data_IF_786742832318
#
_entry.id   IF_786742832318
#
_cell.length_a   1.000
_cell.length_b   1.000
_cell.length_c   1.000
_cell.angle_alpha   90.00
_cell.angle_beta   90.00
_cell.angle_gamma   90.00
#
_symmetry.space_group_name_H-M   'P 1'
#
loop_
_entity.id
_entity.type
_entity.pdbx_description
1 polymer ?
#
# COMPACT_ATOMS: atom_id res chain seq x y z
N UNK A 1 1.28 -30.30 3.83
CA UNK A 1 0.07 -29.63 4.03
C UNK A 1 0.48 -28.19 4.67
N UNK A 2 1.24 -27.15 3.63
CA UNK A 2 1.58 -26.05 4.18
C UNK A 2 1.48 -25.03 3.22
N UNK A 3 1.23 -23.85 3.75
CA UNK A 3 1.05 -22.87 2.91
C UNK A 3 2.43 -21.93 3.13
N UNK A 4 2.88 -21.98 1.55
CA UNK A 4 4.40 -20.89 2.13
C UNK A 4 3.79 -19.50 0.94
N UNK A 5 4.40 -18.95 2.02
CA UNK A 5 4.37 -17.49 1.09
C UNK A 5 5.69 -16.47 0.92
N UNK A 6 5.91 -16.24 -0.08
CA UNK A 6 6.87 -15.11 -0.28
C UNK A 6 6.55 -14.01 -0.56
N UNK A 7 7.16 -12.75 0.46
CA UNK A 7 6.56 -11.05 0.06
C UNK A 7 7.99 -10.62 0.41
N UNK A 8 8.12 -9.32 -0.18
CA UNK A 8 9.39 -8.72 0.64
C UNK A 8 8.46 -7.58 1.35
N UNK A 9 9.65 -6.76 2.58
CA UNK A 9 9.16 -5.64 3.40
C UNK A 9 8.91 -4.65 2.42
N UNK A 10 9.59 -4.55 1.54
CA UNK A 10 9.34 -3.04 1.14
C UNK A 10 10.24 -2.93 -0.56
N UNK A 11 9.93 -1.97 -1.20
CA UNK A 11 10.35 -1.97 -2.65
C UNK A 11 12.03 -2.07 -2.61
N UNK A 12 12.52 -1.93 -3.76
CA UNK A 12 14.09 -2.22 -3.81
C UNK A 12 14.65 -0.64 -3.23
N UNK A 13 16.05 -1.32 -3.39
CA UNK A 13 16.79 -0.21 -2.96
C UNK A 13 16.72 1.19 -3.47
N UNK A 14 17.18 2.35 -3.44
CA UNK A 14 17.15 3.54 -4.20
C UNK A 14 18.66 3.44 -5.24
N UNK A 15 19.78 2.75 -4.33
CA UNK A 15 20.93 2.12 -5.17
C UNK A 15 21.16 1.12 -6.20
N UNK A 16 19.76 0.45 -6.35
CA UNK A 16 19.54 -0.12 -7.34
C UNK A 16 18.46 -0.11 -8.79
N UNK A 17 18.81 -0.42 -10.29
CA UNK A 17 17.85 -0.08 -10.92
C UNK A 17 17.78 -1.53 -12.36
N UNK A 18 16.68 -1.89 -11.45
CA UNK A 18 16.23 -3.16 -11.90
C UNK A 18 15.91 -2.53 -13.75
N UNK A 19 15.45 -4.16 -14.36
CA UNK A 19 14.64 -3.74 -15.60
C UNK A 19 13.36 -4.98 -15.74
N UNK A 20 12.24 -4.13 -16.39
CA UNK A 20 11.08 -4.82 -16.41
C UNK A 20 10.68 -4.25 -17.76
N UNK A 21 10.17 -5.72 -18.18
CA UNK A 21 9.94 -5.40 -19.82
C UNK A 21 10.66 -4.57 -20.49
N UNK A 22 12.16 -4.55 -20.81
CA UNK A 22 13.23 -3.75 -21.17
C UNK A 22 12.66 -2.11 -21.09
N UNK A 23 12.09 -1.53 -19.94
CA UNK A 23 12.31 -0.28 -19.51
C UNK A 23 13.12 -0.77 -18.14
N UNK A 24 13.57 0.74 -17.44
CA UNK A 24 14.47 0.99 -16.22
C UNK A 24 14.03 1.06 -15.32
N UNK A 25 14.06 0.49 -14.31
CA UNK A 25 12.78 0.69 -12.89
C UNK A 25 14.00 0.88 -11.29
N UNK A 26 13.68 2.06 -11.47
CA UNK A 26 15.32 2.80 -10.25
C UNK A 26 14.29 2.44 -8.79
N UNK A 27 14.83 1.94 -7.81
CA UNK A 27 14.44 1.53 -6.70
C UNK A 27 14.15 2.83 -6.23
N UNK A 28 13.10 2.36 -5.32
CA UNK A 28 12.45 3.21 -4.59
C UNK A 28 12.50 3.12 -3.25
N UNK A 29 12.59 2.31 -2.48
CA UNK A 29 12.62 1.71 -0.94
C UNK A 29 12.98 3.54 -0.38
N UNK A 30 11.53 3.36 0.82
CA UNK A 30 11.63 4.82 1.42
C UNK A 30 10.72 6.14 0.71
N UNK A 31 10.21 5.72 -0.56
CA UNK A 31 9.32 6.69 -1.29
C UNK A 31 7.75 6.15 -1.25
N UNK A 32 7.14 6.98 -1.20
CA UNK A 32 5.65 6.85 -1.32
C UNK A 32 5.19 6.16 -2.70
N UNK A 33 5.76 6.09 -4.06
CA UNK A 33 4.80 6.02 -5.13
C UNK A 33 5.32 4.32 -5.43
N UNK A 34 4.33 4.16 -6.45
CA UNK A 34 4.43 2.49 -6.40
C UNK A 34 5.66 1.43 -6.15
N UNK A 35 6.65 1.90 -6.39
CA UNK A 35 7.65 1.21 -7.17
C UNK A 35 8.16 1.11 -5.28
N UNK A 36 8.46 1.67 -3.97
CA UNK A 36 8.86 2.11 -2.63
C UNK A 36 7.22 1.16 -2.03
N UNK A 37 6.52 0.36 -2.11
CA UNK A 37 5.65 -0.06 -1.76
C UNK A 37 5.23 -1.22 -2.20
N UNK A 38 4.93 -1.36 -3.43
CA UNK A 38 4.25 -2.19 -4.10
C UNK A 38 5.51 -3.42 -4.49
N UNK A 39 5.10 -4.66 -4.21
CA UNK A 39 5.97 -5.61 -3.46
C UNK A 39 6.04 -6.60 -4.32
N UNK A 40 6.73 -8.01 -4.63
CA UNK A 40 6.47 -9.23 -4.99
C UNK A 40 5.46 -10.00 -3.79
N UNK A 41 4.56 -10.54 -3.89
CA UNK A 41 3.13 -11.46 -3.62
C UNK A 41 3.30 -13.10 -4.23
N UNK A 42 4.18 -13.94 -3.72
CA UNK A 42 3.56 -15.48 -4.22
C UNK A 42 3.50 -15.73 -3.02
N UNK A 43 2.11 -16.86 -2.99
CA UNK A 43 2.01 -18.03 -2.64
C UNK A 43 1.98 -19.13 -2.72
N UNK A 44 2.09 -20.28 -2.36
CA UNK A 44 2.04 -21.84 -2.80
C UNK A 44 1.44 -22.19 -1.44
N UNK A 45 0.30 -23.57 -2.16
CA UNK A 45 -0.58 -24.34 -0.91
C UNK A 45 -0.66 -25.60 -1.97
N UNK A 46 -0.48 -26.56 -1.57
CA UNK A 46 -0.39 -27.53 -2.29
C UNK A 46 -1.67 -28.25 -2.62
N UNK A 47 -2.96 -28.64 -3.41
CA UNK A 47 -4.32 -28.86 -3.32
C UNK A 47 -4.90 -27.66 -2.91
N UNK A 48 -4.87 -26.70 -2.86
CA UNK A 48 -5.42 -25.09 -2.38
C UNK A 48 -5.39 -24.01 -3.21
N UNK A 49 -4.51 -24.36 -3.69
CA UNK A 49 -4.32 -22.81 -5.02
C UNK A 49 -3.56 -23.45 -5.87
N UNK A 50 -4.49 -22.96 -7.12
CA UNK A 50 -3.89 -23.04 -8.51
C UNK A 50 -2.60 -22.98 -8.73
N UNK A 51 -2.05 -24.02 -9.62
CA UNK A 51 -0.88 -23.85 -10.09
C UNK A 51 -0.84 -22.51 -11.27
N UNK A 52 -0.16 -21.82 -11.13
CA UNK A 52 -0.37 -20.46 -12.41
C UNK A 52 -1.14 -19.76 -11.72
N UNK A 53 -1.91 -19.59 -11.02
CA UNK A 53 -2.95 -18.82 -10.91
C UNK A 53 -1.95 -17.47 -10.53
N UNK A 54 -2.85 -16.33 -10.96
CA UNK A 54 -2.82 -14.46 -11.33
C UNK A 54 -3.55 -14.43 -10.37
N UNK A 55 -3.75 -13.52 -9.27
CA UNK A 55 -4.73 -12.29 -9.04
C UNK A 55 -3.93 -10.90 -8.87
N UNK A 56 -5.33 -10.25 -9.19
CA UNK A 56 -4.90 -8.80 -9.34
C UNK A 56 -5.92 -8.19 -8.27
N UNK A 57 -5.90 -8.06 -8.00
CA UNK A 57 -6.71 -7.81 -6.18
C UNK A 57 -5.56 -7.00 -5.34
N UNK A 58 -6.27 -5.77 -4.53
CA UNK A 58 -5.51 -5.22 -4.06
C UNK A 58 -5.47 -5.77 -2.42
N UNK A 59 -4.26 -6.32 -2.46
CA UNK A 59 -4.03 -6.76 -1.08
C UNK A 59 -2.54 -5.88 0.36
N UNK A 60 -2.77 -5.82 1.09
CA UNK A 60 -1.63 -5.47 2.05
C UNK A 60 -1.25 -6.11 3.05
N UNK A 61 -0.57 -5.66 3.96
CA UNK A 61 -0.01 -6.45 5.15
C UNK A 61 -0.72 -6.52 6.15
N UNK A 62 -2.07 -5.75 6.25
CA UNK A 62 -3.48 -6.20 7.64
C UNK A 62 -4.16 -7.18 7.38
N UNK A 63 -3.72 -7.99 6.00
CA UNK A 63 -4.44 -9.01 5.04
C UNK A 63 -4.03 -10.34 6.04
N UNK A 64 -2.59 -10.39 6.23
CA UNK A 64 -1.98 -11.85 7.02
C UNK A 64 -2.02 -12.38 8.24
N UNK A 65 -2.54 -11.34 9.06
CA UNK A 65 -3.21 -11.84 10.42
C UNK A 65 -4.40 -12.38 10.06
N UNK A 66 -5.51 -11.95 9.66
CA UNK A 66 -6.57 -12.60 9.32
C UNK A 66 -6.54 -14.08 8.86
N UNK A 67 -5.56 -14.23 7.77
CA UNK A 67 -4.99 -14.91 7.17
C UNK A 67 -4.58 -16.05 7.17
N UNK A 68 -3.82 -15.81 8.53
CA UNK A 68 -3.55 -16.77 9.68
C UNK A 68 -4.51 -17.36 10.68
N UNK A 69 -5.11 -16.69 11.15
CA UNK A 69 -6.31 -17.05 11.90
C UNK A 69 -6.93 -17.91 10.65
N UNK A 70 -7.85 -17.83 10.32
CA UNK A 70 -8.53 -18.22 8.62
C UNK A 70 -7.85 -19.80 8.41
N UNK A 71 -6.24 -19.71 8.15
CA UNK A 71 -5.42 -20.95 8.15
C UNK A 71 -5.65 -22.00 9.07
N UNK A 72 -5.10 -21.21 10.61
CA UNK A 72 -5.19 -21.98 11.44
C UNK A 72 -6.57 -22.91 11.74
N UNK A 73 -8.21 -22.34 11.25
CA UNK A 73 -9.05 -22.64 11.86
C UNK A 73 -9.47 -22.00 13.12
N UNK A 74 -9.14 -20.70 13.29
CA UNK A 74 -8.89 -20.05 14.62
C UNK A 74 -9.97 -18.78 14.30
N UNK A 75 -11.32 -18.73 15.31
CA UNK A 75 -12.20 -17.77 15.45
C UNK A 75 -11.63 -16.28 16.08
N UNK A 76 -11.53 -15.36 15.28
CA UNK A 76 -11.32 -13.44 15.60
C UNK A 76 -12.06 -13.69 16.56
N UNK A 77 -11.04 -13.35 17.80
CA UNK A 77 -11.52 -12.94 18.80
C UNK A 77 -13.19 -10.98 18.92
N UNK A 78 -14.19 -11.43 19.65
CA UNK A 78 -14.85 -10.61 19.06
C UNK A 78 -14.62 -8.90 19.11
N UNK A 79 -13.63 -8.69 20.17
CA UNK A 79 -13.13 -7.09 20.30
C UNK A 79 -11.62 -6.86 19.66
N UNK A 80 -11.42 -7.56 18.96
CA UNK A 80 -10.26 -7.51 18.41
C UNK A 80 -10.67 -6.76 16.64
N UNK A 81 -10.49 -5.78 16.98
CA UNK A 81 -10.53 -4.57 15.78
C UNK A 81 -9.59 -5.10 14.59
N UNK A 82 -9.72 -5.60 13.46
CA UNK A 82 -8.55 -5.50 12.00
C UNK A 82 -9.23 -5.03 11.08
N UNK A 83 -8.26 -4.37 10.69
CA UNK A 83 -8.36 -3.48 9.22
C UNK A 83 -8.24 -4.50 7.99
N UNK A 84 -7.73 -5.57 8.25
CA UNK A 84 -7.51 -6.14 7.33
C UNK A 84 -7.98 -7.31 6.76
N UNK A 85 -8.53 -8.17 5.63
CA UNK A 85 -9.56 -9.55 5.37
C UNK A 85 -8.88 -10.66 5.24
N UNK A 86 -9.32 -11.64 5.80
CA UNK A 86 -8.44 -12.94 4.85
C UNK A 86 -8.62 -13.27 3.11
N UNK A 87 -7.14 -13.70 2.95
CA UNK A 87 -6.67 -14.06 1.86
C UNK A 87 -7.05 -15.29 1.28
N UNK A 88 -7.52 -16.05 2.25
CA UNK A 88 -7.43 -17.46 1.91
C UNK A 88 -9.00 -17.59 0.77
N UNK A 89 -9.98 -17.07 0.59
CA UNK A 89 -11.01 -16.75 -0.75
C UNK A 89 -10.55 -16.58 -1.68
N UNK A 90 -9.61 -15.78 -1.96
CA UNK A 90 -8.46 -15.29 -3.27
C UNK A 90 -7.65 -16.20 -3.38
N UNK A 91 -7.12 -16.67 -2.57
CA UNK A 91 -6.14 -18.08 -2.65
C UNK A 91 -6.65 -19.41 -3.05
N UNK A 92 -7.95 -19.22 -2.80
CA UNK A 92 -8.78 -20.42 -3.14
C UNK A 92 -8.88 -19.88 -4.65
N UNK A 93 -9.17 -18.88 -5.44
CA UNK A 93 -9.49 -18.22 -6.54
C UNK A 93 -10.80 -18.40 -6.79
N UNK A 94 -11.72 -17.99 -5.52
CA UNK A 94 -12.54 -17.33 -5.15
C UNK A 94 -13.02 -15.67 -5.78
N UNK A 95 -14.11 -15.73 -6.69
CA UNK A 95 -14.53 -14.78 -7.08
C UNK A 95 -15.51 -13.74 -6.45
N UNK A 96 -14.57 -13.03 -5.30
CA UNK A 96 -15.40 -12.09 -4.27
C UNK A 96 -14.32 -10.51 -4.32
N UNK A 97 -14.91 -9.50 -3.94
CA UNK A 97 -14.53 -8.29 -4.19
C UNK A 97 -13.75 -8.49 -2.53
N UNK A 98 -12.31 -8.62 -2.83
CA UNK A 98 -11.23 -8.20 -1.48
C UNK A 98 -11.26 -6.68 -0.83
N UNK A 99 -10.58 -5.84 -1.99
CA UNK A 99 -10.29 -4.40 -1.20
C UNK A 99 -10.89 -3.81 -2.39
N UNK A 100 -11.45 -2.58 -2.20
CA UNK A 100 -11.61 -0.96 -3.35
C UNK A 100 -10.63 -0.39 -3.44
N UNK A 101 -9.59 -0.19 -2.27
CA UNK A 101 -8.86 0.93 -1.93
C UNK A 101 -7.71 0.44 -0.76
N UNK A 102 -6.65 0.65 -0.52
CA UNK A 102 -5.74 0.84 0.35
C UNK A 102 -5.24 1.99 1.28
N UNK A 103 -5.47 2.45 2.22
CA UNK A 103 -4.79 3.10 2.86
C UNK A 103 -3.53 3.01 3.35
N UNK A 104 -2.97 3.69 3.75
CA UNK A 104 -1.21 3.86 4.05
C UNK A 104 -0.82 5.08 4.71
N UNK A 105 -0.34 5.18 5.86
CA UNK A 105 0.19 5.61 6.78
C UNK A 105 1.26 5.41 6.98
N UNK A 106 2.30 6.93 6.19
CA UNK A 106 3.96 6.68 6.29
C UNK A 106 4.38 7.70 6.89
N UNK A 107 5.17 7.06 8.08
CA UNK A 107 6.04 8.07 9.22
C UNK A 107 7.08 7.31 9.47
N UNK A 108 8.26 7.45 8.74
CA UNK A 108 8.77 6.83 9.16
C UNK A 108 9.96 6.63 9.95
N UNK A 109 9.72 8.41 11.01
CA UNK A 109 10.48 8.87 11.94
C UNK A 109 12.11 8.60 11.99
N UNK A 110 12.79 8.52 10.84
CA UNK A 110 14.42 8.88 10.82
C UNK A 110 14.61 9.14 9.03
N UNK A 111 15.39 9.88 9.21
CA UNK A 111 16.03 11.27 8.25
C UNK A 111 15.06 11.67 7.84
N UNK A 112 15.32 13.13 6.86
CA UNK A 112 14.67 14.06 7.03
C UNK A 112 13.13 13.49 6.09
N UNK A 113 12.83 12.69 6.17
CA UNK A 113 11.68 11.98 5.49
C UNK A 113 9.90 13.03 6.22
N UNK A 114 9.49 13.38 5.11
CA UNK A 114 7.79 13.94 5.47
C UNK A 114 6.81 12.78 5.54
N UNK A 115 6.58 12.51 6.56
CA UNK A 115 5.08 11.60 6.79
C UNK A 115 4.07 12.09 5.47
N UNK A 116 3.81 10.95 5.50
CA UNK A 116 2.41 10.71 4.28
C UNK A 116 1.59 10.16 4.81
N UNK A 117 0.19 10.44 4.39
CA UNK A 117 -0.97 10.07 4.47
C UNK A 117 -1.60 9.61 2.96
N UNK A 118 -1.77 8.30 2.44
CA UNK A 118 -3.07 8.54 0.95
C UNK A 118 -3.36 7.53 1.07
N UNK A 119 -4.71 6.95 0.16
CA UNK A 119 -5.51 6.12 -0.57
C UNK A 119 -5.22 6.09 -1.35
N UNK A 120 -5.46 4.82 -2.29
CA UNK A 120 -5.29 4.54 -3.37
C UNK A 120 -5.75 3.21 -4.15
N UNK A 121 -6.40 3.28 -5.03
CA UNK A 121 -7.09 1.95 -5.91
C UNK A 121 -5.94 1.32 -6.62
N UNK A 122 -6.30 0.93 -7.50
CA UNK A 122 -5.84 0.25 -9.04
C UNK A 122 -5.34 1.18 -9.70
N UNK A 123 -5.72 2.09 -9.97
CA UNK A 123 -5.46 3.30 -10.46
C UNK A 123 -5.14 4.82 -10.27
N UNK A 124 -5.80 5.28 -9.23
CA UNK A 124 -6.01 6.97 -8.82
C UNK A 124 -5.31 6.39 -7.03
N UNK A 125 -4.52 7.27 -6.66
CA UNK A 125 -4.20 7.75 -5.73
C UNK A 125 -4.18 9.09 -5.48
N UNK A 126 -4.62 9.37 -3.85
CA UNK A 126 -4.93 10.65 -3.17
C UNK A 126 -4.33 10.99 -1.89
N UNK A 127 -3.32 11.94 -2.18
CA UNK A 127 -2.60 12.31 -0.76
C UNK A 127 -3.46 13.25 0.15
N UNK A 128 -3.50 12.89 1.47
CA UNK A 128 -3.65 13.71 2.70
C UNK A 128 -3.63 15.38 2.17
N UNK A 129 -2.54 15.40 1.50
CA UNK A 129 -2.24 17.36 1.01
C UNK A 129 -2.62 17.44 -0.01
N UNK A 130 -4.08 16.84 -0.69
CA UNK A 130 -4.42 16.60 -1.82
C UNK A 130 -4.14 17.13 -3.51
N UNK A 131 -2.66 16.15 -3.09
CA UNK A 131 -2.21 15.90 -4.33
C UNK A 131 -2.81 14.28 -5.03
N UNK A 132 -3.20 14.54 -6.04
CA UNK A 132 -3.99 13.28 -6.77
C UNK A 132 -3.54 12.71 -8.41
N UNK A 133 -3.58 11.46 -8.38
CA UNK A 133 -2.84 11.08 -9.28
C UNK A 133 -3.20 9.95 -9.77
N UNK A 134 -3.23 9.66 -11.38
CA UNK A 134 -3.22 8.62 -12.28
C UNK A 134 -2.03 7.88 -12.20
N UNK A 135 -2.03 6.92 -11.63
CA UNK A 135 -0.62 6.37 -11.59
C UNK A 135 -0.28 5.11 -13.07
N UNK A 136 -1.29 5.01 -13.05
CA UNK A 136 -1.30 3.99 -14.49
C UNK A 136 -0.93 4.78 -15.83
N UNK A 137 -0.70 6.33 -16.05
CA UNK A 137 -0.09 7.06 -16.68
C UNK A 137 1.33 7.67 -16.40
N UNK A 138 1.51 7.92 -14.79
CA UNK A 138 2.00 8.36 -13.68
C UNK A 138 2.54 7.86 -12.74
N UNK A 139 3.36 6.21 -13.10
CA UNK A 139 3.67 5.65 -12.37
C UNK A 139 4.90 5.85 -11.14
N UNK A 140 5.52 7.20 -11.18
CA UNK A 140 6.44 8.05 -11.03
C UNK A 140 5.60 9.58 -9.58
N UNK A 141 4.66 9.28 -9.95
CA UNK A 141 4.19 10.78 -9.37
C UNK A 141 4.34 12.02 -9.24
N UNK A 142 5.10 12.33 -10.65
CA UNK A 142 5.89 13.34 -10.91
C UNK A 142 4.70 14.79 -11.72
N UNK A 143 3.56 14.66 -11.67
CA UNK A 143 2.95 15.57 -12.14
C UNK A 143 1.43 15.15 -11.65
N UNK A 144 1.03 15.85 -10.45
CA UNK A 144 -0.33 15.59 -9.71
C UNK A 144 -1.44 16.19 -10.61
N UNK A 145 -2.62 15.84 -11.04
CA UNK A 145 -3.73 15.94 -11.94
C UNK A 145 -4.17 17.38 -10.98
N UNK A 146 -4.76 18.17 -11.94
CA UNK A 146 -5.77 19.55 -11.46
C UNK A 146 -6.82 18.93 -10.80
N UNK A 147 -7.11 19.03 -9.52
CA UNK A 147 -8.32 18.81 -9.39
C UNK A 147 -9.74 19.48 -9.62
N UNK A 148 -9.49 21.14 -10.26
CA UNK A 148 -10.75 21.82 -10.55
C UNK A 148 -10.48 21.34 -11.96
N UNK A 149 -10.23 20.62 -12.66
CA UNK A 149 -10.00 19.95 -14.01
C UNK A 149 -10.66 18.33 -14.61
N UNK A 150 -10.73 18.12 -13.57
CA UNK A 150 -11.07 16.36 -13.86
C UNK A 150 -12.34 15.73 -14.93
N UNK A 151 -11.74 14.94 -15.31
CA UNK A 151 -12.86 14.36 -15.88
C UNK A 151 -13.85 13.48 -14.93
N UNK A 152 -15.38 13.03 -15.74
CA UNK A 152 -16.18 12.57 -14.60
C UNK A 152 -15.57 11.90 -13.96
N UNK A 153 -14.94 10.22 -14.60
CA UNK A 153 -14.03 9.24 -14.29
C UNK A 153 -13.04 9.53 -13.09
N UNK A 154 -12.23 10.72 -13.21
CA UNK A 154 -11.08 11.11 -12.00
C UNK A 154 -11.56 11.65 -11.37
N UNK A 155 -12.82 12.10 -10.91
CA UNK A 155 -13.98 13.38 -10.22
C UNK A 155 -14.20 11.96 -8.93
N UNK A 156 -14.98 11.26 -9.91
CA UNK A 156 -15.53 9.76 -9.13
C UNK A 156 -14.63 9.48 -8.34
N UNK A 157 -13.40 9.08 -8.44
CA UNK A 157 -12.37 8.41 -7.88
C UNK A 157 -11.68 9.18 -7.18
N UNK A 158 -11.48 10.48 -7.26
CA UNK A 158 -11.20 11.21 -6.15
C UNK A 158 -11.70 11.42 -4.74
N UNK A 159 -13.69 11.55 -5.26
CA UNK A 159 -14.15 11.74 -4.21
C UNK A 159 -14.76 9.97 -3.67
N UNK A 160 -14.28 9.31 -3.88
CA UNK A 160 -14.28 8.64 -3.67
C UNK A 160 -12.92 7.82 -2.46
N UNK A 161 -11.78 8.33 -2.76
CA UNK A 161 -10.84 8.23 -2.07
C UNK A 161 -10.89 9.20 -1.45
N UNK A 162 -10.82 10.36 -1.53
CA UNK A 162 -11.44 11.34 -0.33
C UNK A 162 -12.25 11.13 0.66
N UNK A 163 -12.95 10.61 0.60
CA UNK A 163 -13.97 9.68 1.95
C UNK A 163 -13.72 9.05 2.40
N UNK A 164 -12.80 8.13 2.03
CA UNK A 164 -12.63 6.82 2.65
C UNK A 164 -10.90 7.69 3.34
N UNK A 165 -10.41 8.25 2.75
CA UNK A 165 -8.84 8.93 3.54
C UNK A 165 -9.56 10.06 4.82
N UNK A 166 -10.80 10.50 4.39
CA UNK A 166 -11.25 11.55 5.15
C UNK A 166 -11.50 10.72 6.71
N UNK A 167 -12.36 9.29 6.32
CA UNK A 167 -12.66 8.49 7.55
C UNK A 167 -11.77 7.79 8.29
N UNK A 168 -10.21 7.77 7.94
CA UNK A 168 -9.09 7.47 8.55
C UNK A 168 -8.46 8.62 9.95
N UNK A 169 -9.51 9.36 9.85
CA UNK A 169 -9.54 10.65 10.80
C UNK A 169 -8.19 11.32 10.76
N UNK A 170 -8.22 12.45 11.52
CA UNK A 170 -7.27 13.28 11.81
C UNK A 170 -6.40 14.23 11.02
N UNK A 171 -5.43 15.43 10.88
CA UNK A 171 -4.90 15.79 10.66
C UNK A 171 -3.02 14.93 11.26
N UNK A 172 -2.14 14.56 10.07
CA UNK A 172 -0.78 14.02 11.10
C UNK A 172 -0.77 15.28 12.23
N UNK A 173 -0.64 14.44 13.38
CA UNK A 173 0.34 15.47 13.62
C UNK A 173 1.80 15.86 13.53
N UNK A 174 2.11 17.06 13.74
CA UNK A 174 3.51 17.46 13.06
C UNK A 174 4.21 16.53 14.37
N UNK A 175 4.71 15.88 13.59
CA UNK A 175 5.34 14.78 14.92
C UNK A 175 6.44 16.29 15.32
N UNK A 176 6.89 16.33 16.39
CA UNK A 176 8.03 17.50 16.56
C UNK A 176 9.06 17.16 16.24
N UNK A 177 9.65 18.31 15.13
CA UNK A 177 10.73 18.01 14.44
C UNK A 177 11.60 17.78 15.43
N UNK A 178 12.64 16.88 14.62
CA UNK A 178 13.94 16.15 15.61
C UNK A 178 14.66 17.54 15.78
N UNK A 179 14.56 18.86 15.92
CA UNK A 179 14.94 20.06 16.36
C UNK A 179 14.43 20.68 17.61
N UNK A 180 13.54 19.96 17.77
CA UNK A 180 12.47 20.31 19.07
C UNK A 180 12.84 19.49 20.36
N UNK A 181 13.27 17.96 19.46
CA UNK A 181 13.95 17.02 20.79
C UNK A 181 15.30 17.29 21.13
N UNK A 182 15.83 18.43 20.92
CA UNK A 182 17.17 18.12 21.30
C UNK A 182 18.31 17.63 20.71
N UNK A 183 18.17 16.93 19.76
CA UNK A 183 19.01 16.00 18.63
C UNK A 183 20.16 16.68 18.07
N UNK A 184 20.68 18.01 19.05
CA UNK A 184 22.05 18.57 18.10
C UNK A 184 23.10 18.08 18.69
N UNK A 185 23.83 16.94 18.37
CA UNK A 185 24.86 16.52 18.64
C UNK A 185 25.12 15.37 18.00
N UNK A 186 25.21 15.11 16.89
CA UNK A 186 25.76 13.17 16.71
C UNK A 186 26.30 14.03 15.11
N UNK A 187 26.56 14.85 14.68
CA UNK A 187 27.74 15.26 13.43
C UNK A 187 28.84 16.13 13.79
N UNK A 188 30.07 15.23 14.46
CA UNK A 188 31.30 15.87 14.09
C UNK A 188 31.92 14.74 14.07
#
# INVERSE_FOLDING_TARGET
>A
DTLFIFISDNGTSRLITSRMNGVEVPGSKGLTHDAGHHVPFVAQWPGKIERGSLNMDLVDFNDFFPTLLDVAGIEKPDDLLLDGKSLVPLLKGQDIAHKDSVFIHYDPQWFAMVPSRYEFDKRWKLYYDGRFFDTNNDIRELSPLDITALDVRAQAAYDKLKQRLDSHGGKLSATKSHLELGISSVLE
#
